data_IF_312731481845
#
_entry.id   IF_312731481845
#
_cell.length_a   1.000
_cell.length_b   1.000
_cell.length_c   1.000
_cell.angle_alpha   90.00
_cell.angle_beta   90.00
_cell.angle_gamma   90.00
#
_symmetry.space_group_name_H-M   'P 1'
#
loop_
_entity.id
_entity.type
_entity.pdbx_description
1 polymer ?
#
# COMPACT_ATOMS: atom_id res chain seq x y z
N UNK A 1 -18.18 3.91 4.79
CA UNK A 1 -17.06 2.70 4.78
C UNK A 1 -16.19 3.16 5.76
N UNK A 2 -15.78 1.85 6.13
CA UNK A 2 -15.18 1.77 7.53
C UNK A 2 -13.87 0.87 7.23
N UNK A 3 -12.67 0.99 7.93
CA UNK A 3 -11.40 0.00 7.86
C UNK A 3 -11.26 -0.14 9.12
N UNK A 4 -11.78 -1.65 9.22
CA UNK A 4 -11.31 -1.85 11.19
C UNK A 4 -9.89 -3.02 11.50
N UNK A 5 -9.05 -3.21 11.96
CA UNK A 5 -8.17 -3.90 12.68
C UNK A 5 -8.73 -4.34 13.84
N UNK A 6 -8.76 -5.21 14.18
CA UNK A 6 -9.69 -6.25 15.72
C UNK A 6 -8.63 -6.94 16.62
N UNK A 7 -8.17 -6.52 17.22
CA UNK A 7 -6.41 -7.45 18.45
C UNK A 7 -5.66 -8.10 17.21
N UNK A 8 -4.70 -7.36 16.33
CA UNK A 8 -4.36 -8.08 15.66
C UNK A 8 -2.81 -7.84 16.52
N UNK A 9 -2.21 -9.04 16.65
CA UNK A 9 -1.13 -9.50 17.48
C UNK A 9 -0.42 -10.29 15.72
N UNK A 10 1.31 -9.94 15.89
CA UNK A 10 2.02 -10.68 14.79
C UNK A 10 2.94 -10.80 15.24
N UNK A 11 3.57 -12.32 15.06
CA UNK A 11 5.70 -12.32 15.26
C UNK A 11 5.70 -12.98 13.63
N UNK A 12 6.89 -12.92 13.66
CA UNK A 12 7.34 -13.60 12.50
C UNK A 12 7.78 -15.21 12.60
N UNK A 13 7.52 -15.69 11.20
CA UNK A 13 7.88 -16.87 11.73
C UNK A 13 9.51 -17.14 11.62
N UNK A 14 9.48 -18.39 13.07
CA UNK A 14 10.84 -18.61 13.83
C UNK A 14 11.65 -17.55 14.58
N UNK A 15 10.75 -16.39 14.38
CA UNK A 15 11.47 -14.96 15.67
C UNK A 15 10.85 -15.57 16.92
N UNK A 16 11.54 -15.30 17.92
CA UNK A 16 10.98 -15.06 19.21
C UNK A 16 9.92 -14.04 20.43
N UNK A 17 10.14 -12.99 19.84
CA UNK A 17 9.50 -11.90 19.48
C UNK A 17 8.51 -11.32 19.20
N UNK A 18 7.13 -10.73 19.76
CA UNK A 18 5.61 -10.52 18.72
C UNK A 18 6.32 -9.09 18.33
N UNK A 19 6.27 -8.54 17.24
CA UNK A 19 5.87 -7.51 17.02
C UNK A 19 5.11 -6.40 16.72
N UNK A 20 3.88 -7.48 16.80
CA UNK A 20 2.50 -6.10 17.11
C UNK A 20 1.81 -7.23 18.12
N UNK A 21 1.20 -6.64 19.37
CA UNK A 21 0.40 -7.05 20.21
C UNK A 21 -0.99 -6.30 20.50
N UNK A 22 -2.19 -7.15 19.94
CA UNK A 22 -3.35 -6.58 20.12
C UNK A 22 -3.79 -5.26 20.03
N UNK A 23 -3.25 -4.66 18.84
CA UNK A 23 -3.69 -3.92 18.12
C UNK A 23 -4.74 -3.60 17.35
N UNK A 24 -5.74 -2.64 17.69
CA UNK A 24 -7.16 -2.18 17.66
C UNK A 24 -6.43 -0.90 17.18
N UNK A 25 -7.68 -0.47 15.65
CA UNK A 25 -7.75 0.58 15.40
C UNK A 25 -9.24 0.67 14.14
N UNK A 26 -9.93 1.68 14.29
CA UNK A 26 -10.81 2.27 13.28
C UNK A 26 -11.02 3.71 12.33
N UNK A 27 -11.15 3.12 11.32
CA UNK A 27 -11.15 4.51 10.12
C UNK A 27 -12.34 4.58 9.42
N UNK A 28 -12.86 5.75 9.35
CA UNK A 28 -13.78 6.06 8.45
C UNK A 28 -13.31 6.66 7.33
N UNK A 29 -14.22 6.71 6.54
CA UNK A 29 -13.97 7.11 5.17
C UNK A 29 -12.85 8.62 4.62
N UNK A 30 -13.01 9.52 5.82
CA UNK A 30 -12.84 11.00 5.70
C UNK A 30 -11.78 10.85 6.94
N UNK A 31 -11.45 9.83 7.42
CA UNK A 31 -10.53 10.23 8.05
C UNK A 31 -9.04 9.83 7.89
N UNK A 32 -8.08 10.61 8.71
CA UNK A 32 -6.61 10.47 8.40
C UNK A 32 -5.60 9.95 9.53
N UNK A 33 -5.30 9.00 9.33
CA UNK A 33 -4.56 8.48 10.64
C UNK A 33 -2.70 8.63 10.33
N UNK A 34 -2.04 9.18 11.82
CA UNK A 34 -1.09 9.11 11.99
C UNK A 34 -0.44 8.61 12.64
N UNK A 35 0.44 7.54 12.01
CA UNK A 35 1.34 6.52 13.13
C UNK A 35 2.83 6.73 13.38
N UNK A 36 2.60 6.93 14.63
CA UNK A 36 4.30 7.23 15.17
C UNK A 36 4.63 6.41 15.95
N UNK A 37 6.21 6.02 15.45
CA UNK A 37 6.51 4.85 16.64
C UNK A 37 8.32 4.88 16.08
N UNK A 38 9.29 4.66 17.03
CA UNK A 38 10.51 4.50 16.37
C UNK A 38 10.97 3.21 15.42
N UNK A 39 11.91 3.34 14.70
CA UNK A 39 11.95 2.34 13.35
C UNK A 39 12.10 0.58 14.17
N UNK A 40 11.70 -0.15 13.72
CA UNK A 40 11.55 -1.37 14.42
C UNK A 40 10.45 -1.55 15.31
N UNK A 41 9.66 -0.89 15.23
CA UNK A 41 8.38 -1.02 16.28
C UNK A 41 7.31 -1.59 15.83
N UNK A 42 7.41 -1.81 14.18
CA UNK A 42 6.22 -2.91 13.43
C UNK A 42 5.56 -1.91 12.65
N UNK A 43 5.72 -0.91 11.99
CA UNK A 43 4.88 0.11 11.37
C UNK A 43 4.69 -0.55 10.36
N UNK A 44 5.56 -0.78 9.61
CA UNK A 44 5.39 -1.42 8.20
C UNK A 44 4.78 -2.82 8.26
N UNK A 45 5.07 -3.93 9.24
CA UNK A 45 4.61 -4.88 9.21
C UNK A 45 2.96 -4.20 9.25
N UNK A 46 2.21 -3.66 10.38
CA UNK A 46 1.02 -3.16 10.36
C UNK A 46 0.55 -2.41 9.35
N UNK A 47 1.19 -1.72 8.98
CA UNK A 47 0.87 -1.15 6.78
C UNK A 47 0.48 -2.22 6.16
N UNK A 48 1.24 -3.24 6.10
CA UNK A 48 1.18 -4.87 5.54
C UNK A 48 0.26 -5.53 6.04
N UNK A 49 -0.46 -6.05 7.09
CA UNK A 49 -0.94 -6.51 7.45
C UNK A 49 -2.70 -5.50 7.00
N UNK A 50 -2.70 -4.58 7.30
CA UNK A 50 -3.91 -3.70 7.34
C UNK A 50 -4.08 -3.88 5.72
N UNK A 51 -3.45 -3.73 4.52
CA UNK A 51 -3.25 -3.80 3.13
C UNK A 51 -3.13 -5.11 2.74
N UNK A 52 -3.70 -6.32 3.93
CA UNK A 52 -3.26 -7.83 3.37
C UNK A 52 -2.26 -8.49 2.85
N UNK A 53 -1.34 -7.95 2.69
CA UNK A 53 -0.32 -8.85 2.31
C UNK A 53 0.37 -9.52 3.40
N UNK A 54 0.13 -9.67 4.31
CA UNK A 54 0.54 -10.34 5.90
C UNK A 54 -0.90 -10.80 6.44
N UNK A 55 -0.82 -12.10 6.85
CA UNK A 55 -1.76 -12.59 7.66
C UNK A 55 -1.39 -12.02 9.40
N UNK A 56 -1.99 -11.90 9.98
CA UNK A 56 -2.06 -11.85 11.57
C UNK A 56 -1.82 -12.86 11.93
N UNK A 57 -1.17 -13.26 13.26
CA UNK A 57 -1.22 -14.45 13.98
C UNK A 57 -2.32 -14.65 14.69
N UNK A 58 -2.90 -13.32 15.34
CA UNK A 58 -4.13 -13.29 15.55
C UNK A 58 -5.16 -11.77 15.69
N UNK A 59 -5.97 -12.06 15.60
CA UNK A 59 -7.01 -10.66 15.02
C UNK A 59 -7.44 -10.90 13.75
N UNK A 60 -8.15 -9.99 13.16
CA UNK A 60 -8.47 -9.71 11.80
C UNK A 60 -8.45 -8.38 11.42
N UNK A 61 -8.51 -7.88 9.94
CA UNK A 61 -9.01 -6.97 9.28
C UNK A 61 -10.15 -6.84 8.50
N UNK A 62 -10.88 -6.16 8.27
CA UNK A 62 -12.22 -5.56 7.70
C UNK A 62 -12.74 -4.47 6.99
N UNK A 63 -12.90 -4.56 5.80
CA UNK A 63 -13.55 -3.20 5.56
C UNK A 63 -15.34 -3.44 5.54
N UNK A 64 -15.93 -2.43 6.17
CA UNK A 64 -17.39 -2.94 5.92
C UNK A 64 -17.71 -3.96 6.89
N UNK A 65 -17.46 -4.34 7.78
CA UNK A 65 -17.31 -5.76 8.60
C UNK A 65 -17.42 -6.92 7.48
N UNK A 66 -16.39 -6.65 6.68
CA UNK A 66 -15.91 -7.93 5.38
C UNK A 66 -14.47 -8.27 5.17
N UNK A 67 -14.26 -9.33 5.95
CA UNK A 67 -12.41 -9.54 6.01
C UNK A 67 -12.12 -9.51 4.43
N UNK A 68 -10.86 -8.64 4.28
CA UNK A 68 -9.82 -8.11 2.86
C UNK A 68 -10.21 -9.35 2.07
N UNK A 69 -10.50 -9.28 0.70
CA UNK A 69 -10.63 -10.50 0.13
C UNK A 69 -8.41 -11.25 -0.22
N UNK A 70 -9.30 -12.65 0.02
CA UNK A 70 -7.52 -13.42 0.00
C UNK A 70 -7.14 -13.65 -1.44
N UNK A 71 -7.83 -12.95 -2.49
CA UNK A 71 -7.05 -12.89 -3.81
C UNK A 71 -7.71 -11.92 -4.78
N UNK A 72 -7.40 -11.25 -5.52
CA UNK A 72 -8.17 -10.28 -6.61
C UNK A 72 -7.55 -9.15 -5.63
N UNK A 73 -8.78 -8.12 -6.73
CA UNK A 73 -8.35 -6.64 -6.17
C UNK A 73 -9.11 -5.98 -4.13
N UNK A 74 -7.70 -5.77 -3.42
CA UNK A 74 -7.93 -5.30 -2.14
C UNK A 74 -8.58 -3.81 -2.48
N UNK A 75 -9.23 -3.42 -1.39
CA UNK A 75 -10.27 -2.61 -1.39
C UNK A 75 -8.59 -1.41 -0.28
N UNK A 76 -7.53 -2.25 -0.16
CA UNK A 76 -7.05 -1.35 0.84
C UNK A 76 -5.58 -1.46 0.40
N UNK A 77 -4.89 -0.40 -0.31
CA UNK A 77 -3.73 -0.23 -1.19
C UNK A 77 -2.37 0.53 -0.30
N UNK A 78 -1.69 -0.01 -0.49
CA UNK A 78 -0.08 0.35 0.04
C UNK A 78 0.72 1.06 -1.28
N UNK A 79 1.41 2.34 -0.55
CA UNK A 79 2.19 2.81 -1.15
C UNK A 79 3.60 2.56 0.15
N UNK A 80 4.43 1.75 -0.92
CA UNK A 80 5.58 1.04 -0.28
C UNK A 80 6.65 2.49 -0.19
N UNK A 81 7.55 2.55 0.91
CA UNK A 81 8.59 3.07 0.93
C UNK A 81 9.78 3.44 -0.46
N UNK A 82 9.94 2.09 -0.42
CA UNK A 82 11.10 1.57 -1.56
C UNK A 82 10.08 1.05 -3.11
N UNK A 83 9.64 2.10 -4.22
CA UNK A 83 8.91 1.87 -5.11
C UNK A 83 9.67 0.78 -5.85
N UNK A 84 10.85 0.55 -6.23
CA UNK A 84 11.39 -0.56 -6.94
C UNK A 84 11.53 -1.35 -6.62
N UNK A 85 10.86 -2.05 -5.23
CA UNK A 85 10.86 -3.66 -4.75
C UNK A 85 8.91 -3.80 -4.69
N UNK A 86 8.00 -2.74 -5.45
CA UNK A 86 6.84 -3.04 -5.27
C UNK A 86 6.49 -3.09 -7.02
N UNK A 87 7.31 -3.00 -7.88
CA UNK A 87 7.32 -3.47 -9.30
C UNK A 87 8.20 -4.35 -10.10
N UNK A 88 7.79 -4.78 -11.29
CA UNK A 88 8.44 -5.80 -11.29
C UNK A 88 9.28 -5.55 -12.54
N UNK A 89 10.88 -5.24 -12.29
CA UNK A 89 11.91 -4.78 -13.10
C UNK A 89 11.47 -5.00 -14.94
N UNK A 90 11.03 -6.63 -14.82
CA UNK A 90 10.89 -6.59 -16.57
C UNK A 90 9.89 -6.40 -17.39
N UNK A 91 8.79 -5.65 -16.49
CA UNK A 91 7.97 -5.38 -17.61
C UNK A 91 8.00 -3.59 -17.76
N UNK A 92 7.20 -2.80 -18.44
CA UNK A 92 6.93 -1.76 -18.92
C UNK A 92 6.31 -1.20 -18.17
N UNK A 93 6.93 0.41 -17.84
CA UNK A 93 5.67 1.24 -16.74
C UNK A 93 4.03 0.78 -17.38
N UNK A 94 3.99 0.91 -18.11
CA UNK A 94 2.14 0.89 -18.88
C UNK A 94 1.96 -0.79 -18.36
N UNK A 95 2.21 -1.54 -18.36
CA UNK A 95 1.81 -2.86 -17.72
C UNK A 95 1.87 -2.98 -16.35
N UNK A 96 3.01 -1.98 -15.48
CA UNK A 96 2.50 -1.56 -13.83
C UNK A 96 1.19 -0.75 -13.27
N UNK A 97 1.09 0.28 -14.75
CA UNK A 97 -0.43 0.71 -14.39
C UNK A 97 -1.33 -0.47 -14.40
N UNK A 98 -1.35 -1.43 -15.38
CA UNK A 98 -2.45 -2.24 -15.94
C UNK A 98 -2.44 -3.35 -14.53
N UNK A 99 -1.59 -3.51 -13.77
CA UNK A 99 -1.60 -4.62 -12.80
C UNK A 99 -2.87 -4.35 -11.44
N UNK A 100 -3.17 -3.00 -11.51
CA UNK A 100 -4.06 -2.40 -10.66
C UNK A 100 -5.38 -2.38 -11.22
N UNK A 101 -6.27 -1.59 -10.76
CA UNK A 101 -7.58 -1.49 -11.28
C UNK A 101 -7.00 -0.16 -12.10
N UNK A 102 -8.43 0.10 -12.66
CA UNK A 102 -8.75 1.13 -13.59
C UNK A 102 -8.61 2.37 -13.18
N UNK A 103 -7.36 2.64 -13.41
CA UNK A 103 -6.96 4.42 -13.23
C UNK A 103 -7.46 5.69 -14.19
N UNK A 104 -7.81 6.26 -13.46
CA UNK A 104 -8.64 7.53 -14.45
C UNK A 104 -7.13 8.19 -14.70
N UNK A 105 -7.56 9.08 -15.85
CA UNK A 105 -6.50 10.30 -16.60
C UNK A 105 -6.42 11.58 -15.98
N UNK A 106 -7.32 11.76 -14.86
CA UNK A 106 -7.37 12.74 -14.45
C UNK A 106 -6.26 12.07 -13.05
N UNK A 107 -6.05 11.32 -11.93
CA UNK A 107 -4.56 10.68 -11.50
C UNK A 107 -3.48 10.67 -12.39
N UNK A 108 -3.45 10.20 -13.81
CA UNK A 108 -2.12 10.14 -14.36
C UNK A 108 -1.58 11.60 -14.38
N UNK A 109 -2.92 12.61 -14.83
CA UNK A 109 -2.04 13.86 -15.58
C UNK A 109 -2.16 14.30 -13.77
N UNK A 110 -2.78 14.05 -13.18
CA UNK A 110 -2.48 15.19 -11.76
C UNK A 110 -0.60 14.47 -11.05
N UNK A 111 -1.09 13.64 -11.10
CA UNK A 111 0.76 13.17 -10.60
C UNK A 111 1.97 13.48 -12.00
N UNK A 112 1.69 14.10 -12.29
CA UNK A 112 1.98 14.70 -13.89
C UNK A 112 3.54 13.38 -14.51
N UNK A 113 2.82 12.45 -14.62
CA UNK A 113 3.19 10.68 -15.20
C UNK A 113 3.10 11.29 -17.09
N UNK A 114 4.11 11.32 -17.55
CA UNK A 114 4.28 11.48 -18.79
C UNK A 114 4.34 10.50 -19.73
N UNK A 115 3.53 10.42 -20.91
CA UNK A 115 3.41 9.16 -21.84
C UNK A 115 4.69 9.06 -22.13
N UNK A 116 5.13 9.32 -22.54
CA UNK A 116 6.77 8.36 -23.04
C UNK A 116 7.37 7.63 -22.02
N UNK A 117 6.95 7.88 -20.05
CA UNK A 117 7.80 7.42 -18.94
C UNK A 117 6.70 5.72 -19.25
N UNK A 118 5.58 5.84 -20.08
CA UNK A 118 4.91 4.45 -19.90
C UNK A 118 5.85 3.57 -20.03
N UNK A 119 6.13 3.49 -21.63
CA UNK A 119 7.22 2.58 -22.83
C UNK A 119 8.45 2.34 -21.99
N UNK A 120 8.92 3.11 -20.68
CA UNK A 120 10.52 2.80 -20.06
C UNK A 120 10.02 1.82 -18.90
N UNK A 121 11.50 1.26 -18.95
CA UNK A 121 11.08 0.13 -18.01
C UNK A 121 11.34 0.54 -16.31
N UNK A 122 11.28 0.27 -15.30
CA UNK A 122 11.71 0.76 -13.81
C UNK A 122 12.64 0.94 -13.86
N UNK A 123 13.99 0.30 -13.99
CA UNK A 123 15.27 0.77 -13.73
C UNK A 123 15.60 1.99 -14.69
N UNK A 124 14.90 2.49 -15.80
CA UNK A 124 15.35 4.04 -16.79
C UNK A 124 14.27 4.90 -15.94
N UNK A 125 13.83 4.87 -15.08
CA UNK A 125 12.98 5.87 -14.53
C UNK A 125 13.60 6.55 -13.60
N UNK A 126 13.85 8.19 -12.45
CA UNK A 126 14.03 7.82 -11.44
C UNK A 126 13.26 7.25 -10.16
N UNK A 127 14.00 7.66 -8.99
CA UNK A 127 13.02 7.31 -7.86
C UNK A 127 11.86 7.99 -7.82
N UNK A 128 11.86 9.44 -7.95
CA UNK A 128 10.92 10.21 -8.22
C UNK A 128 9.39 9.88 -9.15
N UNK A 129 10.22 9.62 -10.23
CA UNK A 129 8.83 8.71 -11.48
C UNK A 129 8.67 7.86 -10.75
N UNK A 130 9.13 6.95 -10.65
CA UNK A 130 8.70 5.79 -10.46
C UNK A 130 7.96 5.46 -9.14
N UNK A 131 8.08 6.49 -8.51
CA UNK A 131 7.02 6.49 -7.00
C UNK A 131 5.70 7.22 -7.83
N UNK A 132 5.50 8.02 -8.81
CA UNK A 132 4.34 8.22 -8.82
C UNK A 132 3.64 6.92 -10.17
N UNK A 133 4.37 6.44 -10.36
CA UNK A 133 3.29 5.09 -11.14
C UNK A 133 3.15 4.30 -9.96
N UNK A 134 3.84 4.04 -9.19
CA UNK A 134 2.67 3.25 -7.53
C UNK A 134 2.08 3.94 -7.02
N UNK A 135 1.75 5.26 -6.84
CA UNK A 135 1.13 5.90 -5.99
C UNK A 135 -0.20 5.98 -7.20
N UNK A 136 -0.04 6.19 -8.44
CA UNK A 136 -1.09 5.62 -9.71
C UNK A 136 -1.98 4.50 -9.58
N UNK A 137 -0.98 3.37 -9.69
CA UNK A 137 -1.41 1.87 -9.24
C UNK A 137 -2.27 2.13 -7.61
N UNK A 138 -2.38 2.81 -7.18
CA UNK A 138 -2.84 2.20 -5.81
C UNK A 138 -4.26 3.36 -5.20
N UNK A 139 -4.46 4.16 -6.87
CA UNK A 139 -5.30 5.20 -6.80
C UNK A 139 -6.46 4.47 -7.56
N UNK A 140 -6.53 3.44 -7.64
CA UNK A 140 -7.86 2.88 -8.81
C UNK A 140 -9.00 2.62 -7.69
N UNK A 141 -10.32 3.10 -8.84
CA UNK A 141 -11.59 3.38 -8.88
C UNK A 141 -12.36 2.27 -7.71
N UNK A 142 -11.90 1.41 -7.26
CA UNK A 142 -11.89 0.41 -6.37
C UNK A 142 -11.38 1.03 -5.09
N UNK A 143 -10.60 1.57 -5.13
CA UNK A 143 -9.52 1.69 -3.87
C UNK A 143 -10.52 2.84 -2.77
N UNK A 144 -10.29 2.36 -1.79
CA UNK A 144 -10.98 2.77 -0.48
C UNK A 144 -10.36 3.19 0.75
N UNK A 145 -9.32 2.85 0.76
CA UNK A 145 -8.08 3.42 2.06
C UNK A 145 -6.67 2.92 1.05
N UNK A 146 -6.06 4.19 1.61
CA UNK A 146 -4.88 4.30 1.27
C UNK A 146 -3.45 4.41 2.24
N UNK A 147 -2.77 3.47 2.60
CA UNK A 147 -1.62 3.24 3.27
C UNK A 147 -0.29 3.81 2.93
N UNK A 148 0.39 4.78 3.56
CA UNK A 148 1.42 5.47 3.06
C UNK A 148 2.41 4.76 3.70
N UNK A 149 3.52 3.94 3.70
CA UNK A 149 4.91 4.04 4.33
C UNK A 149 6.11 4.34 4.04
N UNK A 150 6.32 6.13 4.89
CA UNK A 150 7.01 7.16 4.97
C UNK A 150 7.42 7.47 2.85
N UNK A 151 6.50 7.85 2.41
CA UNK A 151 6.44 8.10 1.21
C UNK A 151 7.31 9.27 0.89
N UNK A 152 7.62 10.64 1.82
CA UNK A 152 7.31 11.85 1.84
C UNK A 152 9.13 11.90 1.54
N UNK A 153 9.95 11.09 1.81
CA UNK A 153 11.07 11.67 1.39
C UNK A 153 11.30 10.99 -0.21
N UNK A 154 10.54 10.94 -0.90
CA UNK A 154 10.73 10.55 -2.65
C UNK A 154 10.03 11.72 -3.24
N UNK A 155 9.55 12.57 -2.66
CA UNK A 155 8.20 13.51 -3.14
C UNK A 155 9.10 14.95 -2.73
N UNK A 156 9.41 15.83 -4.40
CA UNK A 156 9.86 16.90 -4.37
C UNK A 156 9.23 17.81 -3.89
#
# INVERSE_FOLDING_TARGET
MRLKAEHISYKYPGGSREVLSDVSLELGSTDRLGIAAPSGFGKTTLCQILAGYRTPTAGRVCVDDMPLPGSGYCPVQMIWQHPEQAVNPRVRMQAVLQEGDSISERVIEGLGIERDWCNRYPGELSGGELQRFCIARALGERTRFLIADEISTMLD
#
